data_IF_113323850321
#
_entry.id   IF_113323850321
#
_cell.length_a   1.000
_cell.length_b   1.000
_cell.length_c   1.000
_cell.angle_alpha   90.00
_cell.angle_beta   90.00
_cell.angle_gamma   90.00
#
_symmetry.space_group_name_H-M   'P 1'
#
loop_
_entity.id
_entity.type
_entity.pdbx_description
1 polymer ?
#
# COMPACT_ATOMS: atom_id res chain seq x y z
N UNK A 1 21.84 -30.43 47.47
CA UNK A 1 22.77 -31.64 47.38
C UNK A 1 22.79 -32.16 46.39
N UNK A 2 23.06 -32.00 45.55
CA UNK A 2 23.27 -32.55 43.36
C UNK A 2 21.63 -32.77 43.38
N UNK A 3 21.28 -31.97 41.93
CA UNK A 3 21.54 -32.52 40.16
C UNK A 3 21.74 -33.75 40.24
N UNK A 4 21.26 -34.55 39.27
CA UNK A 4 20.70 -34.67 37.76
C UNK A 4 19.90 -35.19 37.36
N UNK A 5 19.00 -35.72 36.17
CA UNK A 5 19.21 -35.52 34.77
C UNK A 5 18.08 -35.68 34.45
N UNK A 6 17.27 -34.87 33.34
CA UNK A 6 16.64 -35.73 31.95
C UNK A 6 17.38 -35.45 30.71
N UNK A 7 18.30 -35.76 30.13
CA UNK A 7 18.16 -35.78 28.94
C UNK A 7 17.72 -36.48 28.20
N UNK A 8 16.51 -36.18 27.28
CA UNK A 8 16.20 -36.98 26.21
C UNK A 8 16.06 -36.30 25.61
N UNK A 9 16.99 -36.19 24.38
CA UNK A 9 17.24 -36.06 22.98
C UNK A 9 16.01 -36.24 22.47
N UNK A 10 15.23 -34.85 21.42
CA UNK A 10 14.63 -35.48 20.21
C UNK A 10 15.61 -33.97 19.25
N UNK A 11 16.15 -34.72 18.28
CA UNK A 11 17.24 -34.36 17.10
C UNK A 11 15.86 -33.92 15.96
N UNK A 12 16.70 -32.53 15.29
CA UNK A 12 16.44 -32.14 13.77
C UNK A 12 15.34 -32.01 13.43
N UNK A 13 14.68 -30.60 13.66
CA UNK A 13 14.50 -29.68 12.37
C UNK A 13 14.82 -28.20 12.32
N UNK A 14 16.42 -28.20 11.70
CA UNK A 14 16.89 -26.73 11.67
C UNK A 14 15.91 -26.50 9.91
N UNK A 15 14.77 -25.98 10.16
CA UNK A 15 14.21 -25.33 9.40
C UNK A 15 14.48 -23.29 9.41
N UNK A 16 15.29 -23.68 8.08
CA UNK A 16 16.29 -22.33 7.81
C UNK A 16 15.16 -21.39 7.49
N UNK A 17 14.86 -20.15 8.82
CA UNK A 17 14.01 -18.76 7.63
C UNK A 17 15.09 -18.56 6.51
N UNK A 18 14.43 -18.07 5.74
CA UNK A 18 14.78 -16.94 4.72
C UNK A 18 15.65 -17.41 3.67
N UNK A 19 15.18 -17.43 2.20
CA UNK A 19 15.91 -16.89 0.70
C UNK A 19 14.09 -16.55 0.25
N UNK A 20 13.70 -15.20 -0.16
CA UNK A 20 12.95 -15.02 -1.32
C UNK A 20 14.61 -14.63 -1.71
N UNK A 21 15.04 -15.50 -3.21
CA UNK A 21 15.54 -15.34 -4.19
C UNK A 21 15.00 -15.20 -5.03
N UNK A 22 14.69 -13.72 -5.58
CA UNK A 22 13.95 -13.21 -6.53
C UNK A 22 14.75 -11.60 -6.29
N UNK A 23 15.89 -11.59 -6.69
CA UNK A 23 16.43 -10.46 -7.36
C UNK A 23 15.64 -9.61 -8.24
N UNK A 24 14.81 -8.44 -7.06
CA UNK A 24 13.95 -7.81 -8.44
C UNK A 24 15.13 -6.31 -7.83
N UNK A 25 15.03 -5.82 -9.49
CA UNK A 25 16.36 -4.81 -9.62
C UNK A 25 15.62 -3.66 -8.41
N UNK A 26 16.63 -3.01 -7.61
CA UNK A 26 17.18 -2.12 -6.64
C UNK A 26 16.39 -0.82 -7.42
N UNK A 27 14.92 -0.61 -6.82
CA UNK A 27 14.68 0.87 -6.92
C UNK A 27 15.71 1.67 -7.06
N UNK A 28 15.63 2.21 -8.56
CA UNK A 28 16.77 3.17 -9.32
C UNK A 28 15.54 4.22 -8.87
N UNK A 29 16.46 4.79 -8.21
CA UNK A 29 15.76 6.52 -7.56
C UNK A 29 16.70 7.26 -8.72
N UNK A 30 15.47 8.18 -9.25
CA UNK A 30 16.14 8.77 -10.02
C UNK A 30 17.27 8.56 -11.14
N UNK A 31 16.64 8.09 -13.04
CA UNK A 31 17.12 8.52 -13.74
C UNK A 31 16.79 9.87 -14.46
N UNK A 32 16.39 10.90 -14.43
CA UNK A 32 16.40 11.95 -14.86
C UNK A 32 17.06 12.30 -16.36
N UNK A 33 16.59 13.09 -17.44
CA UNK A 33 17.32 13.05 -18.83
C UNK A 33 17.12 11.83 -19.69
N UNK A 34 16.24 11.67 -20.32
CA UNK A 34 16.68 10.90 -21.82
C UNK A 34 15.58 11.92 -22.59
N UNK A 35 16.40 13.09 -22.34
CA UNK A 35 15.47 14.75 -23.18
C UNK A 35 15.70 13.70 -24.93
N UNK A 36 14.48 13.22 -25.33
CA UNK A 36 14.36 13.18 -26.96
C UNK A 36 14.50 14.78 -27.63
N UNK A 37 15.63 14.89 -27.28
CA UNK A 37 15.23 16.17 -28.33
C UNK A 37 14.72 15.88 -30.04
N UNK A 38 13.72 16.90 -30.50
CA UNK A 38 13.28 16.98 -31.73
C UNK A 38 14.49 16.73 -32.72
N UNK A 39 14.13 15.85 -33.40
CA UNK A 39 14.25 16.20 -35.21
C UNK A 39 13.56 15.32 -35.72
N UNK A 40 12.40 15.70 -36.85
CA UNK A 40 11.80 14.96 -37.78
C UNK A 40 13.27 14.31 -38.78
N UNK A 41 12.82 13.09 -38.73
CA UNK A 41 13.36 12.03 -39.48
C UNK A 41 12.57 10.91 -39.01
N UNK A 42 11.97 10.23 -39.69
CA UNK A 42 10.91 9.31 -40.12
C UNK A 42 11.65 7.80 -38.48
N UNK A 43 10.87 7.77 -37.20
CA UNK A 43 11.19 7.05 -36.35
C UNK A 43 11.60 5.43 -37.31
N UNK A 44 12.39 5.49 -36.82
CA UNK A 44 13.50 3.91 -37.11
C UNK A 44 13.07 3.05 -36.48
N UNK A 45 11.99 1.84 -36.29
CA UNK A 45 11.05 1.52 -35.64
C UNK A 45 12.15 0.39 -34.83
N UNK A 46 12.96 0.12 -35.62
CA UNK A 46 14.80 -0.68 -35.08
C UNK A 46 15.33 -0.28 -33.19
N UNK A 47 15.50 1.45 -34.11
CA UNK A 47 15.82 2.06 -31.99
C UNK A 47 14.97 1.59 -31.45
N UNK A 48 13.60 1.91 -31.64
CA UNK A 48 12.46 1.73 -31.14
C UNK A 48 12.17 0.40 -30.35
N UNK A 49 12.33 -0.61 -30.80
CA UNK A 49 12.44 -2.06 -29.95
C UNK A 49 13.50 -2.02 -29.33
N UNK A 50 14.69 -1.54 -29.89
CA UNK A 50 15.85 -1.77 -28.92
C UNK A 50 15.65 -1.20 -27.60
N UNK A 51 15.37 0.26 -27.92
CA UNK A 51 14.84 0.33 -26.23
C UNK A 51 13.72 -0.12 -25.74
N UNK A 52 12.54 -0.47 -26.02
CA UNK A 52 11.61 -1.54 -25.05
C UNK A 52 12.35 -2.67 -24.77
N UNK A 53 13.22 -2.96 -25.56
CA UNK A 53 13.54 -4.23 -24.50
C UNK A 53 14.94 -3.75 -23.63
N UNK A 54 15.44 -2.77 -23.55
CA UNK A 54 15.95 -2.05 -22.49
C UNK A 54 15.07 -1.98 -21.49
N UNK A 55 13.90 -1.46 -21.69
CA UNK A 55 12.93 -0.89 -21.04
C UNK A 55 12.48 -1.87 -19.81
N UNK A 56 12.32 -3.29 -20.63
CA UNK A 56 11.76 -4.50 -20.51
C UNK A 56 12.49 -4.73 -19.52
N UNK A 57 13.57 -5.11 -19.43
CA UNK A 57 15.18 -5.15 -18.65
C UNK A 57 14.93 -4.91 -17.59
N UNK A 58 15.21 -3.65 -17.55
CA UNK A 58 15.24 -2.63 -16.38
C UNK A 58 13.89 -2.48 -15.64
N UNK A 59 12.93 -3.41 -15.79
CA UNK A 59 11.34 -3.41 -14.91
C UNK A 59 10.40 -1.61 -16.12
N UNK A 60 10.85 -1.39 -16.54
CA UNK A 60 10.80 0.04 -16.66
C UNK A 60 9.20 -0.22 -17.71
N UNK A 61 8.05 -0.93 -17.35
CA UNK A 61 6.74 -1.01 -17.99
C UNK A 61 5.96 0.02 -18.04
N UNK A 62 5.74 1.21 -17.75
CA UNK A 62 4.94 2.64 -18.02
C UNK A 62 5.94 3.02 -19.14
N UNK A 63 7.10 2.89 -19.25
CA UNK A 63 7.57 3.61 -20.70
C UNK A 63 7.88 2.58 -21.83
N UNK A 64 7.68 1.68 -21.54
CA UNK A 64 7.71 0.26 -21.94
C UNK A 64 5.66 0.45 -22.86
N UNK A 65 4.60 0.61 -22.05
CA UNK A 65 3.50 0.70 -21.97
C UNK A 65 3.14 1.89 -23.45
N UNK A 66 3.55 2.97 -22.53
CA UNK A 66 3.41 4.43 -23.77
C UNK A 66 4.44 4.46 -25.40
N UNK A 67 5.72 3.63 -25.32
CA UNK A 67 6.34 3.30 -26.81
C UNK A 67 4.91 2.10 -27.42
N UNK A 68 4.34 1.49 -27.26
CA UNK A 68 3.52 0.27 -27.67
C UNK A 68 2.45 1.06 -28.03
N UNK A 69 1.59 2.17 -27.17
CA UNK A 69 0.61 3.07 -27.39
C UNK A 69 1.01 3.50 -28.89
N UNK A 70 2.02 4.28 -29.15
CA UNK A 70 2.93 5.17 -30.30
C UNK A 70 2.41 4.25 -31.28
N UNK A 71 2.81 2.73 -31.38
CA UNK A 71 3.14 2.12 -32.37
C UNK A 71 2.01 1.33 -32.86
N UNK A 72 0.44 1.92 -31.63
CA UNK A 72 -0.69 1.38 -32.12
C UNK A 72 -0.99 2.44 -32.74
N UNK A 73 -0.84 3.12 -32.33
CA UNK A 73 -1.56 4.64 -33.42
C UNK A 73 -0.35 4.45 -35.05
N UNK A 74 0.16 3.93 -35.49
CA UNK A 74 1.03 3.53 -37.11
C UNK A 74 1.36 2.07 -36.66
N UNK A 75 0.82 1.10 -36.83
CA UNK A 75 0.84 -0.15 -37.05
C UNK A 75 1.30 -0.52 -38.11
N UNK A 76 1.15 -0.12 -39.71
CA UNK A 76 1.84 -0.55 -40.71
C UNK A 76 3.50 0.15 -40.53
N UNK A 77 3.59 0.73 -39.57
CA UNK A 77 5.53 1.37 -39.72
C UNK A 77 5.99 0.20 -38.77
N UNK A 78 5.56 -0.31 -37.24
CA UNK A 78 5.64 -0.80 -36.40
C UNK A 78 5.98 -2.40 -37.18
N UNK A 79 5.33 -3.01 -37.87
CA UNK A 79 5.90 -4.14 -38.28
C UNK A 79 5.36 -5.21 -37.57
N UNK A 80 4.70 -4.95 -36.68
CA UNK A 80 3.54 -5.49 -35.57
C UNK A 80 2.33 -5.72 -35.46
N UNK A 81 1.40 -6.57 -35.45
CA UNK A 81 0.43 -7.10 -35.74
C UNK A 81 -0.50 -6.31 -34.32
N UNK A 82 -1.53 -5.58 -34.98
CA UNK A 82 -2.15 -4.40 -33.80
C UNK A 82 -2.84 -5.49 -32.13
N UNK A 83 -3.57 -6.91 -32.46
CA UNK A 83 -4.16 -7.85 -31.34
C UNK A 83 -2.20 -7.85 -30.65
N UNK A 84 -1.41 -8.19 -31.49
CA UNK A 84 -0.32 -8.62 -30.81
C UNK A 84 -0.18 -6.99 -29.58
N UNK A 85 0.09 -5.94 -30.13
CA UNK A 85 0.73 -4.79 -29.42
C UNK A 85 -0.47 -4.19 -28.07
N UNK A 86 -1.78 -4.67 -28.38
CA UNK A 86 -2.71 -4.53 -27.48
C UNK A 86 -2.44 -5.51 -26.35
N UNK A 87 -2.34 -6.79 -26.58
CA UNK A 87 -1.77 -7.55 -25.65
C UNK A 87 -0.45 -7.46 -24.84
N UNK A 88 0.42 -6.63 -25.83
CA UNK A 88 1.70 -6.42 -25.05
C UNK A 88 1.71 -5.17 -24.13
N UNK A 89 0.56 -4.09 -24.32
CA UNK A 89 0.68 -3.03 -23.55
C UNK A 89 -0.07 -3.34 -21.99
N UNK A 90 -1.33 -4.20 -22.65
CA UNK A 90 -1.71 -5.13 -21.25
C UNK A 90 -1.15 -5.58 -20.09
N UNK A 91 -0.09 -6.35 -20.93
CA UNK A 91 0.65 -7.20 -19.89
C UNK A 91 1.69 -6.34 -18.99
N UNK A 92 2.00 -5.20 -19.94
CA UNK A 92 2.72 -3.99 -19.34
C UNK A 92 2.04 -3.30 -18.20
N UNK A 93 1.03 -3.48 -17.98
CA UNK A 93 0.23 -2.63 -17.02
C UNK A 93 -0.34 -3.80 -16.18
N UNK A 94 -0.22 -4.72 -16.68
CA UNK A 94 -0.51 -5.83 -15.46
C UNK A 94 0.90 -5.93 -14.77
N UNK A 95 2.04 -5.67 -15.20
CA UNK A 95 3.37 -6.01 -14.67
C UNK A 95 3.88 -5.25 -13.55
N UNK A 96 3.17 -3.44 -14.03
CA UNK A 96 3.10 -2.38 -13.71
C UNK A 96 2.42 -2.51 -12.15
N UNK A 97 1.46 -2.98 -12.30
CA UNK A 97 0.25 -3.06 -10.98
C UNK A 97 1.07 -4.16 -10.23
N UNK A 98 1.63 -5.11 -10.85
CA UNK A 98 2.16 -5.82 -9.82
C UNK A 98 2.94 -5.74 -8.43
N UNK A 99 4.26 -4.40 -9.49
CA UNK A 99 5.36 -4.06 -9.23
C UNK A 99 4.72 -2.79 -8.06
N UNK A 100 3.71 -2.30 -8.28
CA UNK A 100 3.36 -1.11 -7.45
C UNK A 100 2.53 -1.70 -5.65
N UNK A 101 2.24 -3.21 -6.34
CA UNK A 101 1.64 -4.27 -5.11
C UNK A 101 2.78 -4.49 -4.13
N UNK A 102 3.58 -5.20 -4.88
CA UNK A 102 5.26 -5.52 -3.76
C UNK A 102 5.45 -4.38 -3.40
N UNK A 103 5.59 -2.99 -3.53
CA UNK A 103 6.14 -1.72 -2.88
C UNK A 103 4.96 -1.84 -1.77
N UNK A 104 3.52 -1.58 -2.43
CA UNK A 104 2.89 -1.70 -0.76
C UNK A 104 3.12 -2.51 0.14
N UNK A 105 3.36 -4.00 -0.07
CA UNK A 105 3.20 -4.85 0.80
C UNK A 105 5.11 -4.50 1.86
N UNK A 106 5.79 -4.31 1.57
CA UNK A 106 7.11 -3.72 1.45
C UNK A 106 6.98 -2.76 2.50
N UNK A 107 6.45 -1.80 2.14
CA UNK A 107 6.00 -0.69 2.69
C UNK A 107 5.04 -1.36 4.10
N UNK A 108 4.17 -1.91 4.09
CA UNK A 108 3.24 -2.59 4.64
C UNK A 108 4.00 -3.24 6.07
N UNK A 109 5.05 -4.25 5.63
CA UNK A 109 6.05 -4.97 6.51
C UNK A 109 6.46 -4.13 7.03
N UNK A 110 7.65 -2.89 6.34
CA UNK A 110 8.65 -2.05 7.34
C UNK A 110 7.97 -1.30 8.39
N UNK A 111 6.40 -0.80 8.09
CA UNK A 111 5.55 0.04 8.65
C UNK A 111 5.67 -0.89 10.05
N UNK A 112 4.84 -2.02 10.09
CA UNK A 112 4.86 -2.94 11.36
C UNK A 112 6.39 -3.12 12.08
N UNK A 113 7.06 -3.75 11.26
CA UNK A 113 8.66 -3.51 12.04
C UNK A 113 8.79 -2.68 12.92
N UNK A 114 8.67 -1.62 12.15
CA UNK A 114 8.71 0.26 13.07
C UNK A 114 7.96 0.15 14.26
N UNK A 115 6.88 0.10 14.03
CA UNK A 115 6.01 -0.05 15.18
C UNK A 115 6.32 -1.28 16.12
N UNK A 116 6.36 -2.51 15.98
CA UNK A 116 7.29 -3.34 16.81
C UNK A 116 8.36 -2.70 18.03
N UNK A 117 9.07 -2.25 16.77
CA UNK A 117 10.83 -1.49 17.59
C UNK A 117 10.68 -0.88 18.70
N UNK A 118 9.27 0.46 18.14
CA UNK A 118 9.15 1.30 19.57
C UNK A 118 8.39 0.28 20.48
N UNK A 119 7.62 -0.46 20.15
CA UNK A 119 6.82 -0.93 21.61
C UNK A 119 8.00 -1.75 22.27
N UNK A 120 8.59 -2.10 21.59
CA UNK A 120 10.37 -2.96 22.13
C UNK A 120 10.67 -2.01 23.58
N UNK A 121 11.29 -0.80 22.55
CA UNK A 121 12.08 0.23 23.31
C UNK A 121 10.97 0.59 24.14
N UNK A 122 9.46 0.84 24.17
CA UNK A 122 8.96 1.43 25.49
C UNK A 122 8.76 -0.09 26.71
N UNK A 123 8.90 -1.12 26.06
CA UNK A 123 8.89 -1.87 27.02
C UNK A 123 9.91 -2.39 27.73
N UNK A 124 11.27 -2.36 26.97
CA UNK A 124 12.64 -2.54 27.61
C UNK A 124 12.73 -1.02 28.35
N UNK A 125 12.29 0.32 28.33
CA UNK A 125 12.28 0.83 29.51
C UNK A 125 11.42 1.28 30.35
N UNK A 126 10.00 0.21 30.34
CA UNK A 126 9.50 0.35 31.46
C UNK A 126 10.01 -0.76 32.58
N UNK A 127 10.33 -1.54 31.97
CA UNK A 127 11.17 -3.03 32.57
C UNK A 127 12.26 -2.54 33.18
N UNK A 128 13.35 -1.72 32.61
CA UNK A 128 14.28 -1.21 33.43
C UNK A 128 14.10 -0.48 34.55
N UNK A 129 13.31 0.27 34.13
CA UNK A 129 12.60 1.42 35.63
C UNK A 129 12.28 0.60 36.80
N UNK A 130 12.17 -0.59 36.33
CA UNK A 130 11.07 -1.74 37.67
C UNK A 130 12.12 -2.22 38.17
N UNK A 131 13.62 -2.57 37.75
CA UNK A 131 14.48 -2.82 38.32
C UNK A 131 15.67 -1.95 39.19
N UNK A 132 15.10 -0.60 39.24
CA UNK A 132 15.58 0.54 39.78
C UNK A 132 14.97 1.30 41.31
N UNK A 133 13.80 0.64 41.86
CA UNK A 133 13.70 0.80 42.81
C UNK A 133 12.65 0.08 44.17
N UNK A 134 12.80 -0.29 44.84
CA UNK A 134 12.17 -1.38 45.66
C UNK A 134 10.83 -0.99 45.91
N UNK A 135 9.80 -1.48 45.43
CA UNK A 135 8.32 -1.31 46.28
C UNK A 135 7.98 0.40 46.77
N UNK A 136 7.09 1.12 45.86
CA UNK A 136 5.55 1.49 46.69
C UNK A 136 4.76 1.34 45.21
N UNK A 137 3.70 0.31 45.27
CA UNK A 137 2.77 -0.11 44.77
C UNK A 137 1.90 0.97 44.46
N UNK A 138 2.04 2.23 44.01
CA UNK A 138 0.71 2.68 43.09
C UNK A 138 0.52 2.30 42.11
N UNK A 139 -0.69 1.94 41.95
CA UNK A 139 -1.39 1.06 40.72
C UNK A 139 -1.68 2.16 39.51
N UNK A 140 -0.66 1.74 38.62
CA UNK A 140 -0.30 2.56 37.59
C UNK A 140 -2.07 2.96 37.01
N UNK A 141 -2.49 3.97 37.24
CA UNK A 141 -4.20 4.33 36.21
C UNK A 141 -3.68 4.14 35.25
N UNK A 142 -4.51 3.18 34.82
CA UNK A 142 -4.58 2.61 33.19
C UNK A 142 -4.49 3.91 32.14
N UNK A 143 -3.77 4.32 31.99
CA UNK A 143 -3.65 5.49 30.42
C UNK A 143 -4.05 4.96 29.59
N UNK A 144 -5.86 5.04 29.70
CA UNK A 144 -6.51 4.59 28.50
C UNK A 144 -6.37 5.74 27.04
N UNK A 145 -5.36 4.59 26.27
CA UNK A 145 -4.89 5.04 25.12
C UNK A 145 -6.44 4.96 24.35
N UNK A 146 -6.79 5.96 23.76
CA UNK A 146 -7.69 5.88 22.68
C UNK A 146 -7.45 4.64 21.48
N UNK A 147 -8.00 3.34 21.25
CA UNK A 147 -7.92 2.89 20.33
C UNK A 147 -9.42 2.47 19.26
N UNK A 148 -9.00 2.65 18.29
CA UNK A 148 -9.99 2.40 17.10
C UNK A 148 -9.74 1.02 16.54
N UNK A 149 -10.43 0.42 16.11
CA UNK A 149 -10.28 -1.04 15.84
C UNK A 149 -11.17 -1.20 14.29
N UNK A 150 -11.48 -1.55 13.61
CA UNK A 150 -12.20 -1.58 11.87
C UNK A 150 -11.98 -3.20 11.70
N UNK A 151 -13.24 -3.80 11.60
CA UNK A 151 -12.83 -4.95 10.54
C UNK A 151 -13.98 -4.58 9.23
N UNK A 152 -12.97 -4.92 8.20
CA UNK A 152 -13.89 -4.79 6.72
C UNK A 152 -13.90 -6.15 6.08
N UNK A 153 -13.31 -7.16 6.79
CA UNK A 153 -14.20 -8.56 6.09
C UNK A 153 -15.23 -8.86 7.09
N UNK A 154 -16.45 -9.48 5.92
CA UNK A 154 -17.72 -9.38 6.41
C UNK A 154 -18.60 -8.30 6.91
N UNK A 155 -19.25 -8.04 8.13
CA UNK A 155 -20.19 -7.38 8.35
C UNK A 155 -19.33 -5.50 8.74
N UNK A 156 -19.00 -4.37 7.46
CA UNK A 156 -18.21 -3.91 8.52
C UNK A 156 -18.20 -2.94 9.85
N UNK A 157 -17.70 -3.12 10.71
CA UNK A 157 -18.08 -2.97 11.78
C UNK A 157 -16.73 -1.62 12.30
N UNK A 158 -16.79 -1.14 13.47
CA UNK A 158 -16.14 -0.17 14.51
C UNK A 158 -16.42 -0.23 15.62
N UNK A 159 -15.03 -0.29 16.28
CA UNK A 159 -14.87 -0.10 17.72
C UNK A 159 -14.10 0.80 18.52
N UNK A 160 -14.33 1.32 19.36
CA UNK A 160 -14.07 3.17 19.97
C UNK A 160 -13.62 1.89 21.27
N UNK A 161 -12.27 1.72 22.15
CA UNK A 161 -11.87 1.58 22.85
C UNK A 161 -12.45 0.13 23.62
N UNK A 162 -12.73 -0.72 22.61
CA UNK A 162 -13.57 -2.53 22.53
C UNK A 162 -15.22 -2.02 22.89
N UNK A 163 -15.27 -1.25 22.42
CA UNK A 163 -17.09 -0.59 22.16
C UNK A 163 -17.45 -0.69 20.80
N UNK A 164 -18.26 -1.60 20.36
CA UNK A 164 -18.54 -0.96 18.63
C UNK A 164 -19.87 -0.12 18.75
N UNK A 165 -19.90 0.52 17.47
CA UNK A 165 -20.38 1.87 16.99
C UNK A 165 -21.21 1.26 16.49
N UNK A 166 -22.22 1.06 16.83
CA UNK A 166 -23.35 0.90 16.13
C UNK A 166 -24.26 1.76 15.57
N UNK A 167 -24.56 3.18 16.22
CA UNK A 167 -25.50 4.22 16.04
C UNK A 167 -24.61 4.99 15.04
N UNK A 168 -24.86 5.03 13.80
CA UNK A 168 -24.47 6.12 12.90
C UNK A 168 -25.95 7.62 12.57
N UNK A 169 -25.25 8.69 12.37
CA UNK A 169 -25.81 9.78 12.36
C UNK A 169 -26.35 9.74 10.80
N UNK A 170 -25.64 9.27 10.29
CA UNK A 170 -25.57 8.76 8.28
C UNK A 170 -25.14 7.87 8.33
N UNK A 171 -26.08 7.33 7.45
CA UNK A 171 -25.19 5.82 6.59
C UNK A 171 -24.46 6.85 5.40
N UNK A 172 -24.89 7.69 4.51
CA UNK A 172 -23.40 8.05 3.88
C UNK A 172 -22.49 8.22 4.67
N UNK A 173 -22.27 8.74 5.43
CA UNK A 173 -21.11 8.72 6.19
C UNK A 173 -19.85 7.67 6.96
N UNK A 174 -21.32 7.02 7.28
CA UNK A 174 -20.44 5.28 7.08
C UNK A 174 -19.93 4.64 5.47
N UNK A 175 -20.51 4.90 5.24
CA UNK A 175 -19.93 4.64 3.47
C UNK A 175 -18.72 5.32 2.91
N UNK A 176 -18.65 6.79 3.04
CA UNK A 176 -18.01 7.45 3.12
C UNK A 176 -16.37 6.53 3.17
N UNK A 177 -16.59 6.76 4.81
CA UNK A 177 -15.48 5.97 6.15
C UNK A 177 -15.15 4.69 5.27
N UNK A 178 -15.96 3.64 4.97
CA UNK A 178 -15.90 2.43 4.85
C UNK A 178 -14.41 2.25 3.38
N UNK A 179 -15.01 4.03 2.26
CA UNK A 179 -13.95 3.68 1.55
C UNK A 179 -12.80 4.80 1.29
N UNK A 180 -12.95 5.36 2.85
CA UNK A 180 -11.41 6.28 3.06
C UNK A 180 -10.72 4.78 3.46
N UNK A 181 -11.32 4.11 4.80
CA UNK A 181 -10.49 2.56 4.99
C UNK A 181 -9.72 2.06 4.08
N UNK A 182 -10.80 1.68 3.11
CA UNK A 182 -10.19 0.66 1.62
C UNK A 182 -9.42 1.85 1.22
N UNK A 183 -9.06 2.80 1.10
CA UNK A 183 -8.09 3.56 0.12
C UNK A 183 -7.40 4.55 0.94
N UNK A 184 -6.98 4.42 2.13
CA UNK A 184 -6.46 4.91 3.85
C UNK A 184 -4.81 5.25 2.80
N UNK A 185 -4.63 4.47 2.39
CA UNK A 185 -2.96 4.58 1.58
C UNK A 185 -2.76 5.91 0.34
N UNK A 186 -3.74 6.46 0.65
CA UNK A 186 -3.83 7.44 -0.80
C UNK A 186 -4.65 8.69 -0.80
N UNK A 187 -4.83 9.98 -0.35
CA UNK A 187 -5.23 11.00 -0.49
C UNK A 187 -6.46 11.18 -1.02
N UNK A 188 -7.79 10.59 -0.97
CA UNK A 188 -8.94 10.72 -2.03
C UNK A 188 -8.71 12.25 -2.21
N UNK A 189 -9.48 12.82 -3.73
CA UNK A 189 -9.82 13.99 -3.83
C UNK A 189 -11.32 14.19 -3.23
N UNK A 190 -11.93 15.09 -2.87
CA UNK A 190 -13.34 15.77 -2.73
C UNK A 190 -13.97 15.31 -3.78
N UNK A 191 -13.50 15.89 -5.21
CA UNK A 191 -14.59 15.56 -6.00
C UNK A 191 -14.76 14.22 -6.17
N UNK A 192 -13.75 13.38 -6.57
CA UNK A 192 -14.24 11.85 -6.37
C UNK A 192 -14.98 11.13 -5.76
N UNK A 193 -14.71 11.77 -4.15
CA UNK A 193 -16.10 11.52 -3.16
C UNK A 193 -17.58 11.94 -3.46
N UNK A 194 -17.49 12.70 -3.96
CA UNK A 194 -19.09 13.83 -4.77
C UNK A 194 -19.63 13.29 -5.51
N UNK A 195 -18.64 12.65 -6.39
CA UNK A 195 -18.98 12.30 -7.91
C UNK A 195 -19.31 10.39 -7.39
N UNK A 196 -18.82 10.02 -6.51
CA UNK A 196 -19.30 8.47 -5.90
C UNK A 196 -20.31 8.42 -4.88
N UNK A 197 -20.43 9.28 -4.17
CA UNK A 197 -21.35 8.95 -3.05
C UNK A 197 -22.94 9.73 -3.35
N UNK A 198 -22.71 10.79 -4.75
CA UNK A 198 -24.13 11.91 -4.70
C UNK A 198 -24.05 12.08 -6.47
N UNK A 199 -23.94 11.08 -6.71
CA UNK A 199 -24.08 11.44 -8.61
C UNK A 199 -25.03 12.50 -8.87
N UNK A 200 -26.08 12.30 -8.57
CA UNK A 200 -27.46 12.85 -8.57
C UNK A 200 -27.55 14.18 -7.82
N UNK A 201 -26.42 14.78 -6.89
CA UNK A 201 -26.28 16.27 -6.67
C UNK A 201 -25.51 16.75 -7.54
N UNK A 202 -26.12 18.17 -7.73
CA UNK A 202 -24.95 19.37 -8.11
C UNK A 202 -23.77 19.28 -7.34
N UNK A 203 -22.67 20.11 -8.31
CA UNK A 203 -21.80 20.12 -7.53
C UNK A 203 -22.00 20.98 -5.95
N UNK A 204 -22.86 22.00 -6.02
CA UNK A 204 -22.53 22.61 -4.32
C UNK A 204 -23.26 22.16 -3.72
N UNK A 205 -24.19 21.00 -3.31
CA UNK A 205 -25.11 20.10 -2.54
C UNK A 205 -24.06 18.87 -2.58
N UNK A 206 -23.73 18.41 -3.17
CA UNK A 206 -22.45 17.52 -3.31
C UNK A 206 -21.58 17.72 -2.02
N UNK A 207 -21.01 18.83 -2.24
CA UNK A 207 -19.92 19.44 -1.55
C UNK A 207 -20.30 19.32 -0.21
N UNK A 208 -21.82 20.35 0.15
CA UNK A 208 -22.19 20.38 1.49
C UNK A 208 -22.38 18.84 1.98
N UNK A 209 -23.10 18.15 1.41
CA UNK A 209 -23.41 16.92 1.61
C UNK A 209 -22.17 16.05 2.14
N UNK A 210 -20.89 16.10 1.40
CA UNK A 210 -19.42 15.66 1.63
C UNK A 210 -19.09 16.33 2.93
N UNK A 211 -19.04 17.50 2.62
CA UNK A 211 -18.48 18.33 4.09
C UNK A 211 -19.43 17.54 6.02
N UNK A 212 -20.63 17.68 5.42
CA UNK A 212 -21.98 17.20 6.44
C UNK A 212 -21.30 15.87 7.18
N UNK A 213 -20.78 15.26 6.00
CA UNK A 213 -20.78 13.83 5.90
C UNK A 213 -19.22 13.36 6.84
N UNK A 214 -18.16 14.24 6.64
CA UNK A 214 -16.87 14.51 7.57
C UNK A 214 -17.23 14.92 8.46
N UNK A 215 -17.88 15.54 8.63
CA UNK A 215 -18.58 16.64 10.12
C UNK A 215 -18.58 15.13 11.01
N UNK A 216 -19.74 14.73 10.69
CA UNK A 216 -20.42 13.16 11.42
C UNK A 216 -19.00 12.41 11.50
N UNK A 217 -18.01 12.30 10.78
CA UNK A 217 -17.45 11.28 11.00
C UNK A 217 -16.41 11.63 11.96
N UNK A 218 -16.27 12.88 12.14
CA UNK A 218 -15.15 13.23 13.07
C UNK A 218 -15.81 13.92 14.68
N UNK A 219 -16.87 13.61 14.89
CA UNK A 219 -17.90 13.22 16.16
C UNK A 219 -18.67 11.89 16.44
N UNK A 220 -17.70 10.63 15.62
CA UNK A 220 -17.86 9.60 16.29
C UNK A 220 -17.13 9.18 17.17
#
# INVERSE_FOLDING_TARGET
MNMVDYSHSNKASSITPNQPCFILPKSAKHASDCKLAGQDNGLEWDHVWAVVHRFLENGQYQQVAGLLKKALDQPEKAGIDAEMLLVAEHLCRLCQQYQSDVDRYRQAADNAGQLEGELRQRLQHMLGRAEDEPAHIEKPAKQARIDFKIYCFGRFQIFHNDQCISEWNSLKARSVLRYLVANHARPVPKETLMDLFWPEANFEAARRNLHQAIYCLRHI
#
